data_IF_867031735832
#
_entry.id   IF_867031735832
#
_cell.length_a   1.000
_cell.length_b   1.000
_cell.length_c   1.000
_cell.angle_alpha   90.00
_cell.angle_beta   90.00
_cell.angle_gamma   90.00
#
_symmetry.space_group_name_H-M   'P 1'
#
loop_
_entity.id
_entity.type
_entity.pdbx_description
1 polymer ?
#
# COMPACT_ATOMS: atom_id res chain seq x y z
N UNK A 1 -11.36 -10.86 26.56
CA UNK A 1 -12.13 -11.13 25.46
C UNK A 1 -12.97 -9.67 25.57
N UNK A 2 -12.57 -8.25 25.17
CA UNK A 2 -13.09 -7.26 24.98
C UNK A 2 -13.78 -7.07 24.08
N UNK A 3 -15.09 -7.09 23.76
CA UNK A 3 -16.06 -6.87 23.53
C UNK A 3 -16.00 -5.41 22.60
N UNK A 4 -15.12 -5.79 21.50
CA UNK A 4 -14.95 -4.76 20.27
C UNK A 4 -15.97 -4.52 20.03
N UNK A 5 -16.56 -2.96 20.53
CA UNK A 5 -18.21 -2.84 20.16
C UNK A 5 -17.73 -2.17 18.23
N UNK A 6 -19.24 -2.53 17.74
CA UNK A 6 -19.41 -1.73 16.54
C UNK A 6 -19.15 -0.39 16.34
N UNK A 7 -17.98 0.22 15.92
CA UNK A 7 -17.96 1.15 16.15
C UNK A 7 -18.65 2.21 14.72
N UNK A 8 -19.95 1.96 14.89
CA UNK A 8 -20.69 2.71 13.66
C UNK A 8 -20.76 3.96 13.14
N UNK A 9 -19.26 4.55 13.44
CA UNK A 9 -18.68 5.73 12.96
C UNK A 9 -17.75 5.40 12.18
N UNK A 10 -17.18 4.04 11.62
CA UNK A 10 -16.22 3.80 11.11
C UNK A 10 -16.43 3.66 9.62
N UNK A 11 -15.81 4.49 8.46
CA UNK A 11 -16.00 4.65 7.09
C UNK A 11 -15.36 3.35 6.92
N UNK A 12 -16.04 2.60 6.35
CA UNK A 12 -15.17 1.41 5.39
C UNK A 12 -15.66 1.36 4.10
N UNK A 13 -15.61 2.11 3.80
CA UNK A 13 -15.71 2.19 2.13
C UNK A 13 -14.21 2.07 1.28
N UNK A 14 -13.48 2.28 1.89
CA UNK A 14 -12.04 1.93 1.35
C UNK A 14 -11.35 0.80 2.43
N UNK A 15 -12.32 -0.22 2.69
CA UNK A 15 -11.59 -1.18 3.55
C UNK A 15 -12.00 -2.65 3.38
N UNK A 16 -11.76 -2.09 1.92
CA UNK A 16 -11.97 -3.59 0.81
C UNK A 16 -10.63 -4.58 1.24
N UNK A 17 -10.69 -5.47 1.30
CA UNK A 17 -9.25 -6.30 1.48
C UNK A 17 -8.96 -7.53 0.26
N UNK A 18 -8.07 -7.24 -0.27
CA UNK A 18 -7.12 -7.92 -0.71
C UNK A 18 -6.21 -8.79 -0.99
N UNK A 19 -5.71 -9.78 -0.89
CA UNK A 19 -5.10 -10.91 -0.92
C UNK A 19 -5.32 -12.62 -1.31
N UNK A 20 -4.00 -13.35 -0.93
CA UNK A 20 -4.48 -14.70 -1.68
C UNK A 20 -5.72 -15.12 -0.80
N UNK A 21 -6.17 -14.96 0.01
CA UNK A 21 -7.80 -15.67 -0.05
C UNK A 21 -8.82 -14.72 -0.22
N UNK A 22 -8.50 -13.65 -0.74
CA UNK A 22 -9.42 -12.13 -0.92
C UNK A 22 -9.01 -11.91 -1.97
N UNK A 23 -9.49 -12.59 -3.44
CA UNK A 23 -8.92 -11.87 -4.87
C UNK A 23 -9.76 -10.31 -4.53
N UNK A 24 -8.88 -9.65 -5.79
CA UNK A 24 -9.85 -8.53 -6.32
C UNK A 24 -10.79 -8.95 -7.17
N UNK A 25 -11.81 -8.43 -6.82
CA UNK A 25 -13.32 -8.03 -7.70
C UNK A 25 -13.96 -7.13 -8.15
N UNK A 26 -13.24 -6.53 -9.42
CA UNK A 26 -13.93 -5.48 -10.21
C UNK A 26 -14.85 -4.65 -9.53
N UNK A 27 -16.11 -5.50 -9.33
CA UNK A 27 -17.48 -4.48 -8.81
C UNK A 27 -17.13 -4.08 -7.56
N UNK A 28 -16.24 -4.46 -6.95
CA UNK A 28 -16.28 -3.86 -5.26
C UNK A 28 -15.62 -2.20 -5.88
N UNK A 29 -15.24 -2.33 -6.99
CA UNK A 29 -14.19 -0.77 -7.26
C UNK A 29 -15.10 0.13 -7.96
N UNK A 30 -16.31 -0.34 -9.02
CA UNK A 30 -16.94 0.69 -9.75
C UNK A 30 -17.55 1.81 -9.38
N UNK A 31 -17.59 1.81 -7.50
CA UNK A 31 -17.54 3.16 -7.01
C UNK A 31 -16.76 4.03 -6.83
N UNK A 32 -15.76 3.72 -7.32
CA UNK A 32 -13.78 4.90 -7.04
C UNK A 32 -13.66 5.60 -8.77
N UNK A 33 -13.43 6.85 -8.55
CA UNK A 33 -13.02 7.87 -10.04
C UNK A 33 -10.97 7.66 -9.68
N UNK A 34 -11.19 7.36 -11.13
CA UNK A 34 -9.60 6.43 -11.33
C UNK A 34 -9.01 8.45 -11.79
N UNK A 35 -7.40 8.53 -12.13
CA UNK A 35 -7.02 9.61 -12.37
C UNK A 35 -5.81 9.00 -12.98
N UNK A 36 -5.19 9.98 -13.95
CA UNK A 36 -3.64 9.78 -14.33
C UNK A 36 -2.65 10.82 -13.53
N UNK A 37 -1.70 10.11 -13.24
CA UNK A 37 -0.28 10.86 -12.90
C UNK A 37 0.83 10.46 -13.39
N UNK A 38 2.44 11.25 -13.19
CA UNK A 38 2.97 10.81 -13.24
C UNK A 38 3.92 10.65 -12.36
N UNK A 39 4.16 8.85 -12.21
CA UNK A 39 5.16 8.69 -10.98
C UNK A 39 6.78 9.15 -11.37
N UNK A 40 7.37 8.45 -10.06
CA UNK A 40 8.54 8.84 -9.94
C UNK A 40 9.65 8.91 -11.13
N UNK A 41 9.52 7.76 -11.90
CA UNK A 41 10.35 7.58 -12.99
C UNK A 41 9.42 8.19 -13.95
N UNK A 42 8.78 8.94 -14.31
CA UNK A 42 7.85 10.18 -15.23
C UNK A 42 7.28 8.84 -16.50
N UNK A 43 6.77 7.96 -15.83
CA UNK A 43 5.56 7.24 -16.53
C UNK A 43 3.76 7.58 -15.79
N UNK A 44 3.40 7.58 -16.95
CA UNK A 44 2.08 7.82 -16.77
C UNK A 44 1.55 6.45 -16.10
N UNK A 45 0.86 6.80 -14.80
CA UNK A 45 -0.07 5.74 -13.77
C UNK A 45 -1.07 6.15 -13.44
N UNK A 46 -1.83 5.04 -13.02
CA UNK A 46 -3.55 5.39 -12.44
C UNK A 46 -3.47 5.66 -11.00
N UNK A 47 -4.23 5.66 -10.15
CA UNK A 47 -4.69 6.06 -9.37
C UNK A 47 -6.31 6.33 -8.80
N UNK A 48 -6.70 6.00 -7.73
CA UNK A 48 -8.41 6.27 -7.38
C UNK A 48 -7.64 7.64 -6.80
N UNK A 49 -8.86 8.85 -6.87
CA UNK A 49 -8.48 10.38 -6.79
C UNK A 49 -8.51 10.35 -5.38
N UNK A 50 -9.19 10.10 -4.62
CA UNK A 50 -9.35 10.12 -3.11
C UNK A 50 -8.22 9.97 -2.15
N UNK A 51 -7.65 8.58 -3.01
CA UNK A 51 -6.29 7.87 -2.17
C UNK A 51 -4.94 8.93 -2.89
N UNK A 52 -5.00 9.65 -4.14
CA UNK A 52 -4.16 10.56 -4.80
C UNK A 52 -4.35 12.01 -3.64
N UNK A 53 -5.14 12.20 -3.54
CA UNK A 53 -5.40 13.42 -2.61
C UNK A 53 -5.18 13.25 -1.53
N UNK A 54 -5.51 12.35 -0.86
CA UNK A 54 -4.87 12.39 0.72
C UNK A 54 -2.92 11.71 0.50
N UNK A 55 -2.45 11.54 -0.38
CA UNK A 55 -1.08 11.08 -0.58
C UNK A 55 -0.34 12.52 -0.28
N UNK A 56 -1.11 13.59 -1.41
CA UNK A 56 -0.60 14.82 -1.66
C UNK A 56 -0.75 15.71 -0.29
N UNK A 57 -1.50 15.39 0.57
CA UNK A 57 -1.33 16.22 1.87
C UNK A 57 -0.18 15.32 2.69
N UNK A 58 -0.38 13.94 2.73
CA UNK A 58 0.89 13.26 3.73
C UNK A 58 2.44 13.77 3.05
N UNK A 59 2.58 13.65 1.46
CA UNK A 59 3.76 14.29 0.51
C UNK A 59 3.76 15.91 1.34
N UNK A 60 2.91 16.82 1.36
CA UNK A 60 3.35 17.71 1.92
C UNK A 60 3.99 18.25 3.55
N UNK A 61 3.25 16.82 4.41
CA UNK A 61 3.97 16.69 5.70
C UNK A 61 4.96 16.58 5.63
N UNK A 62 5.37 15.91 4.88
CA UNK A 62 6.67 14.90 4.73
C UNK A 62 7.92 16.09 4.10
N UNK A 63 7.25 16.99 3.55
CA UNK A 63 8.09 17.57 3.01
C UNK A 63 8.95 18.67 4.41
N UNK A 64 7.85 18.87 5.36
CA UNK A 64 7.94 19.76 6.66
C UNK A 64 9.48 18.90 7.06
N UNK A 65 9.28 17.86 7.47
CA UNK A 65 10.25 16.78 7.83
C UNK A 65 11.79 16.76 6.88
N UNK A 66 12.07 17.69 6.12
CA UNK A 66 12.79 17.69 4.54
C UNK A 66 13.00 16.15 3.77
N UNK A 67 11.63 15.31 3.88
CA UNK A 67 11.50 13.86 3.34
C UNK A 67 10.79 14.26 2.00
N UNK A 68 11.29 14.37 1.15
CA UNK A 68 10.45 14.32 -0.86
C UNK A 68 10.35 12.75 -0.97
N UNK A 69 8.79 12.71 -0.97
CA UNK A 69 7.99 11.30 -1.27
C UNK A 69 7.75 11.20 -2.72
N UNK A 70 7.73 10.29 -3.60
CA UNK A 70 6.63 10.02 -4.74
C UNK A 70 6.79 8.63 -5.06
N UNK A 71 5.18 8.26 -5.68
CA UNK A 71 4.56 7.39 -6.14
C UNK A 71 5.27 6.68 -7.32
N UNK A 72 5.69 5.47 -7.21
CA UNK A 72 6.51 4.72 -8.38
C UNK A 72 5.37 3.82 -8.96
N UNK A 73 4.64 3.18 -8.13
CA UNK A 73 3.47 2.03 -8.36
C UNK A 73 2.10 2.62 -7.84
N UNK A 74 1.06 2.69 -8.05
CA UNK A 74 -0.30 2.63 -7.95
C UNK A 74 -0.98 1.73 -8.49
N UNK A 75 -2.28 1.55 -9.34
CA UNK A 75 -2.62 0.53 -9.90
C UNK A 75 -2.08 -0.09 -11.04
N UNK A 76 -1.84 -1.53 -10.60
CA UNK A 76 -1.44 -2.31 -11.80
C UNK A 76 -2.61 -3.30 -12.21
N UNK A 77 -2.72 -3.52 -13.33
CA UNK A 77 -3.63 -4.61 -14.14
C UNK A 77 -2.92 -6.05 -13.75
N UNK A 78 -3.94 -6.64 -14.19
CA UNK A 78 -3.46 -8.31 -14.15
C UNK A 78 -2.03 -9.00 -15.20
N UNK A 79 -2.50 -7.87 -16.52
CA UNK A 79 -1.47 -8.25 -17.49
C UNK A 79 0.45 -7.57 -16.72
N UNK A 80 -0.22 -6.64 -16.16
CA UNK A 80 1.27 -5.83 -15.58
C UNK A 80 1.65 -6.71 -14.58
N UNK A 81 1.01 -7.38 -13.73
CA UNK A 81 1.15 -7.78 -12.40
C UNK A 81 1.82 -9.81 -12.89
N UNK A 82 1.32 -10.17 -14.24
CA UNK A 82 1.77 -11.51 -14.75
C UNK A 82 3.13 -11.29 -15.62
N UNK A 83 2.89 -10.34 -16.31
CA UNK A 83 4.84 -9.47 -16.91
C UNK A 83 5.52 -9.08 -15.56
N UNK A 84 5.40 -8.63 -14.26
CA UNK A 84 6.54 -8.63 -13.27
C UNK A 84 6.68 -9.72 -12.47
N UNK A 85 5.52 -10.58 -12.25
CA UNK A 85 5.64 -12.33 -11.85
C UNK A 85 6.86 -13.25 -12.71
N UNK A 86 6.84 -13.41 -13.82
CA UNK A 86 7.54 -13.47 -15.40
C UNK A 86 9.10 -12.69 -14.86
N UNK A 87 8.71 -11.79 -15.24
CA UNK A 87 10.48 -10.86 -14.69
C UNK A 87 11.06 -11.68 -13.52
N UNK A 88 10.37 -11.84 -12.69
CA UNK A 88 10.85 -11.92 -11.14
C UNK A 88 11.66 -13.30 -11.13
N UNK A 89 10.06 -14.61 -11.94
CA UNK A 89 11.08 -15.83 -12.23
C UNK A 89 12.33 -15.86 -12.96
N UNK A 90 12.54 -15.13 -13.95
CA UNK A 90 13.45 -15.00 -14.98
C UNK A 90 15.26 -14.34 -13.77
N UNK A 91 14.47 -13.83 -13.51
CA UNK A 91 15.82 -12.98 -12.34
C UNK A 91 16.30 -13.43 -10.98
N UNK A 92 15.22 -14.32 -10.40
CA UNK A 92 15.33 -14.68 -8.99
C UNK A 92 15.19 -16.12 -9.21
N UNK A 93 14.32 -16.63 -9.71
CA UNK A 93 13.73 -17.80 -9.67
C UNK A 93 12.36 -18.02 -9.24
N UNK A 94 11.78 -19.11 -9.73
CA UNK A 94 10.19 -18.88 -9.23
C UNK A 94 9.52 -19.16 -8.02
N UNK A 95 10.42 -20.12 -6.97
CA UNK A 95 10.30 -20.16 -5.41
C UNK A 95 10.46 -19.02 -4.95
N UNK A 96 11.76 -18.07 -5.29
CA UNK A 96 11.64 -16.50 -4.88
C UNK A 96 10.55 -15.71 -5.28
N UNK A 97 10.23 -15.14 -6.37
CA UNK A 97 8.98 -14.93 -7.13
C UNK A 97 7.58 -15.40 -6.21
N UNK A 98 7.02 -16.39 -6.08
CA UNK A 98 6.06 -17.44 -5.45
C UNK A 98 6.58 -16.51 -4.03
N UNK A 99 7.22 -16.20 -3.19
CA UNK A 99 7.24 -15.53 -2.27
C UNK A 99 7.02 -13.84 -1.86
N UNK A 100 7.45 -13.38 -2.86
CA UNK A 100 7.54 -11.91 -2.99
C UNK A 100 6.73 -11.25 -3.65
N UNK A 101 6.04 -12.18 -5.02
CA UNK A 101 5.22 -11.12 -6.03
C UNK A 101 4.16 -11.78 -5.46
N UNK A 102 2.71 -11.19 -5.56
CA UNK A 102 1.37 -11.66 -5.33
C UNK A 102 0.83 -12.21 -6.52
N UNK A 103 0.32 -13.58 -6.39
CA UNK A 103 -0.46 -13.97 -7.36
C UNK A 103 -1.13 -13.00 -8.26
N UNK A 104 -1.85 -13.15 -9.24
CA UNK A 104 -2.33 -12.28 -10.55
C UNK A 104 -4.13 -12.47 -9.76
N UNK A 105 -4.70 -11.25 -9.53
CA UNK A 105 -5.65 -11.06 -8.83
C UNK A 105 -5.94 -10.93 -7.27
N UNK A 106 -4.35 -11.20 -6.43
CA UNK A 106 -4.26 -10.92 -5.26
C UNK A 106 -3.60 -10.05 -4.79
N UNK A 107 -2.78 -8.79 -5.98
CA UNK A 107 -2.12 -7.69 -5.58
C UNK A 107 -3.11 -7.02 -5.28
N UNK A 108 -2.64 -5.91 -3.84
CA UNK A 108 -3.74 -4.74 -3.66
C UNK A 108 -3.31 -3.70 -4.68
N UNK A 109 -2.20 -3.53 -5.34
CA UNK A 109 -2.09 -2.68 -6.91
C UNK A 109 -3.28 -2.55 -7.72
N UNK A 110 -4.43 -3.84 -7.56
CA UNK A 110 -5.13 -3.94 -8.86
C UNK A 110 -6.68 -2.77 -8.37
N UNK A 111 -6.77 -2.62 -7.03
CA UNK A 111 -7.35 -1.87 -6.48
C UNK A 111 -6.76 -0.24 -6.93
N UNK A 112 -5.90 0.26 -7.12
CA UNK A 112 -5.61 1.60 -7.51
C UNK A 112 -5.34 2.47 -6.43
N UNK A 113 -5.47 2.02 -4.55
CA UNK A 113 -5.73 2.51 -3.45
C UNK A 113 -4.39 1.70 -3.03
N UNK A 114 -3.96 0.90 -3.54
CA UNK A 114 -2.23 0.62 -2.72
C UNK A 114 -0.82 1.60 -3.78
N UNK A 115 -0.08 2.34 -3.50
CA UNK A 115 1.22 2.68 -3.79
C UNK A 115 2.27 2.25 -2.59
N UNK A 116 3.28 2.30 -4.06
CA UNK A 116 4.42 2.31 -3.51
C UNK A 116 5.37 3.30 -3.88
N UNK A 117 5.97 4.38 -2.60
CA UNK A 117 6.84 5.30 -2.45
C UNK A 117 7.98 5.06 -2.58
N UNK A 118 8.73 5.79 -3.31
CA UNK A 118 9.99 5.95 -3.26
C UNK A 118 10.27 7.49 -2.56
N UNK A 119 11.79 7.71 -1.78
CA UNK A 119 12.37 8.99 -1.55
C UNK A 119 13.19 9.48 -2.37
N UNK A 120 13.35 10.27 -2.58
CA UNK A 120 14.03 11.86 -3.26
C UNK A 120 15.56 12.03 -2.40
N UNK A 121 16.91 11.59 -2.99
CA UNK A 121 18.01 12.20 -2.27
C UNK A 121 18.84 13.11 -3.10
N UNK A 122 19.09 14.11 -2.91
CA UNK A 122 20.02 14.30 -4.15
C UNK A 122 19.81 14.91 -5.35
N UNK A 123 18.57 15.18 -5.43
CA UNK A 123 17.88 15.73 -6.37
C UNK A 123 17.07 14.33 -7.19
N UNK A 124 17.41 12.99 -7.25
CA UNK A 124 16.86 11.63 -7.72
C UNK A 124 16.06 10.76 -6.93
N UNK A 125 15.36 10.10 -7.87
CA UNK A 125 14.85 9.19 -7.09
C UNK A 125 15.26 7.91 -6.48
N UNK A 126 15.19 7.41 -5.96
CA UNK A 126 16.14 5.98 -5.26
C UNK A 126 14.84 5.15 -4.81
N UNK A 127 15.18 3.76 -5.50
CA UNK A 127 15.28 2.57 -5.61
C UNK A 127 14.71 1.64 -4.47
N UNK A 128 13.70 1.67 -4.11
CA UNK A 128 13.62 0.69 -2.94
C UNK A 128 14.46 -0.63 -2.83
N UNK A 129 14.08 -1.15 -3.83
CA UNK A 129 14.64 -2.41 -4.17
C UNK A 129 16.43 -3.06 -4.13
N UNK A 130 16.67 -1.99 -4.68
CA UNK A 130 18.33 -1.84 -5.04
C UNK A 130 19.10 -1.03 -4.03
N UNK A 131 18.20 -0.19 -2.61
CA UNK A 131 18.91 0.70 -1.79
C UNK A 131 18.13 0.69 -0.36
N UNK A 132 17.76 -0.61 -0.13
CA UNK A 132 16.74 -0.84 0.83
C UNK A 132 17.75 0.03 2.03
N UNK A 133 18.55 -0.40 2.49
CA UNK A 133 19.46 0.33 3.36
C UNK A 133 19.29 1.36 3.93
N UNK A 134 19.13 2.23 2.47
CA UNK A 134 19.26 3.78 2.72
C UNK A 134 17.71 4.03 2.35
N UNK A 135 17.32 3.43 2.00
CA UNK A 135 15.32 4.49 2.04
C UNK A 135 14.12 3.64 3.47
N UNK A 136 14.64 2.47 3.86
CA UNK A 136 13.68 1.78 4.83
C UNK A 136 13.82 3.33 5.74
N UNK A 137 15.16 3.72 6.46
CA UNK A 137 14.99 4.68 7.56
C UNK A 137 13.98 5.87 6.95
N UNK A 138 14.18 6.02 6.10
CA UNK A 138 13.57 7.56 5.55
C UNK A 138 12.12 7.10 5.34
N UNK A 139 11.37 6.45 5.02
CA UNK A 139 10.34 5.55 4.53
C UNK A 139 9.56 5.54 5.87
N UNK A 140 10.64 5.06 7.65
CA UNK A 140 10.33 4.94 8.25
C UNK A 140 9.27 6.79 9.15
N UNK A 141 9.88 7.39 8.71
CA UNK A 141 9.76 8.77 9.27
C UNK A 141 7.93 9.24 8.67
N UNK A 142 7.78 8.71 7.84
CA UNK A 142 5.98 8.40 7.20
C UNK A 142 5.20 7.64 8.20
N UNK A 143 5.97 6.37 8.77
CA UNK A 143 5.15 5.22 9.22
C UNK A 143 3.89 5.63 10.35
N UNK A 144 4.52 6.70 11.41
CA UNK A 144 3.30 7.19 12.60
C UNK A 144 2.59 8.05 11.94
N UNK A 145 2.53 8.83 11.13
CA UNK A 145 1.50 9.28 10.68
C UNK A 145 0.92 9.65 9.54
N UNK A 146 0.75 8.09 8.93
CA UNK A 146 0.19 7.11 7.79
C UNK A 146 -1.15 7.28 7.98
N UNK A 147 -1.72 7.12 9.43
CA UNK A 147 -3.16 6.77 9.74
C UNK A 147 -4.01 8.50 9.64
N UNK A 148 -3.25 9.49 9.85
CA UNK A 148 -3.74 10.88 10.05
C UNK A 148 -4.07 11.02 8.49
N UNK A 149 -3.53 10.49 7.42
CA UNK A 149 -4.23 10.66 5.86
C UNK A 149 -4.84 9.36 5.58
N UNK A 150 -5.08 8.60 6.11
CA UNK A 150 -6.13 7.38 6.24
C UNK A 150 -5.65 6.21 5.35
N UNK A 151 -4.18 6.01 5.38
CA UNK A 151 -3.18 4.97 5.31
C UNK A 151 -2.68 4.48 6.31
N UNK A 152 -2.52 2.87 6.10
CA UNK A 152 -1.28 2.04 7.01
C UNK A 152 -0.24 1.51 6.05
N UNK A 153 0.86 1.08 7.16
CA UNK A 153 1.67 0.52 6.36
C UNK A 153 1.05 -0.78 6.36
N UNK A 154 1.37 -1.13 5.37
CA UNK A 154 0.42 -2.76 4.85
C UNK A 154 1.05 -4.15 5.02
N UNK A 155 2.62 -3.93 4.91
CA UNK A 155 3.18 -4.92 5.04
C UNK A 155 4.23 -4.41 6.48
N UNK A 156 3.80 -4.61 7.91
CA UNK A 156 4.94 -4.25 8.65
C UNK A 156 5.52 -5.48 8.85
N UNK A 157 6.80 -5.15 10.05
CA UNK A 157 7.65 -6.44 10.22
C UNK A 157 6.65 -7.09 11.42
N UNK A 158 7.35 -8.42 10.94
CA UNK A 158 6.39 -9.49 12.16
C UNK A 158 5.03 -9.95 11.48
N UNK A 159 4.68 -9.46 10.34
CA UNK A 159 3.20 -9.60 9.74
C UNK A 159 3.16 -10.82 9.25
N UNK A 160 4.21 -11.12 8.15
CA UNK A 160 4.30 -12.01 7.33
C UNK A 160 3.59 -13.32 7.38
N UNK A 161 3.40 -13.78 8.68
CA UNK A 161 2.35 -15.00 9.35
C UNK A 161 0.62 -14.89 9.05
N UNK A 162 0.64 -13.44 8.51
CA UNK A 162 -0.73 -13.24 8.52
C UNK A 162 -0.95 -12.32 7.15
N UNK A 163 -0.09 -12.05 6.93
CA UNK A 163 -0.35 -11.16 5.43
C UNK A 163 0.17 -12.13 4.23
N UNK A 164 1.10 -12.96 4.12
CA UNK A 164 2.05 -13.93 3.80
C UNK A 164 2.81 -12.90 2.76
N UNK A 165 2.65 -11.87 3.00
CA UNK A 165 3.83 -10.92 1.85
C UNK A 165 5.35 -10.32 3.18
N UNK A 166 6.56 -10.39 2.91
CA UNK A 166 7.54 -9.74 3.57
C UNK A 166 7.24 -8.45 3.80
N UNK A 167 8.10 -7.80 5.11
CA UNK A 167 8.30 -6.43 5.04
C UNK A 167 8.24 -5.12 4.24
N UNK A 168 6.77 -4.39 3.99
CA UNK A 168 7.59 -3.10 2.52
C UNK A 168 7.18 -2.16 3.20
N UNK A 169 8.80 -1.39 3.52
CA UNK A 169 8.34 0.26 4.61
C UNK A 169 7.33 1.08 3.48
N UNK A 170 8.21 0.41 2.40
CA UNK A 170 7.46 1.94 0.99
C UNK A 170 5.83 1.39 0.52
N UNK A 171 5.46 0.15 0.98
CA UNK A 171 3.67 -0.35 0.46
C UNK A 171 3.15 0.54 1.30
N UNK A 172 2.17 1.49 0.93
CA UNK A 172 1.29 2.02 1.70
C UNK A 172 -0.05 1.51 1.16
N UNK A 173 -1.19 1.70 2.13
CA UNK A 173 -2.79 1.22 1.32
C UNK A 173 -3.69 2.38 1.83
N UNK A 174 -3.94 2.74 1.25
CA UNK A 174 -5.79 3.72 1.50
C UNK A 174 -6.48 3.11 1.91
N UNK A 175 -6.99 3.42 2.90
CA UNK A 175 -8.51 2.80 4.14
C UNK A 175 -9.21 3.54 4.57
N UNK A 176 -9.64 5.23 4.23
CA UNK A 176 -9.85 6.02 4.81
C UNK A 176 -9.45 6.42 6.25
N UNK A 177 -9.56 8.00 6.54
CA UNK A 177 -8.73 8.01 7.86
C UNK A 177 -10.07 7.77 8.97
N UNK A 178 -11.29 7.61 9.22
CA UNK A 178 -11.34 6.45 10.69
C UNK A 178 -11.33 5.32 10.75
N UNK A 179 -10.85 4.21 9.90
CA UNK A 179 -10.30 3.53 9.74
C UNK A 179 -8.85 3.06 9.89
N UNK A 180 -8.14 4.13 9.17
CA UNK A 180 -7.15 4.02 9.95
C UNK A 180 -5.98 4.43 11.13
N UNK A 181 -6.97 5.50 11.54
CA UNK A 181 -6.46 5.90 12.68
C UNK A 181 -7.29 4.82 14.26
N UNK A 182 -8.07 4.00 13.90
CA UNK A 182 -8.65 2.97 14.45
C UNK A 182 -7.83 1.82 14.67
N UNK A 183 -7.37 1.10 13.34
CA UNK A 183 -6.13 0.37 13.25
C UNK A 183 -4.93 0.71 14.24
N UNK A 184 -4.50 1.58 13.86
CA UNK A 184 -3.08 2.10 14.59
C UNK A 184 -3.09 2.53 15.62
N UNK A 185 -4.59 2.61 16.33
CA UNK A 185 -4.60 2.73 17.88
C UNK A 185 -4.63 1.48 18.93
N UNK A 186 -5.11 0.34 17.89
CA UNK A 186 -5.41 -0.85 18.22
C UNK A 186 -4.15 -1.47 17.80
N UNK A 187 -3.05 -1.53 17.26
CA UNK A 187 -2.43 -2.03 16.83
C UNK A 187 -2.22 -3.07 15.79
N UNK A 188 -3.66 -3.07 14.53
CA UNK A 188 -4.21 -4.06 14.20
C UNK A 188 -4.01 -3.95 12.45
N UNK A 189 -3.67 -5.68 11.89
CA UNK A 189 -3.79 -5.50 10.52
C UNK A 189 -5.45 -4.88 9.77
N UNK A 190 -5.42 -4.80 8.81
CA UNK A 190 -6.13 -4.81 8.06
C UNK A 190 -7.16 -6.22 8.09
N UNK A 191 -6.41 -7.32 7.68
CA UNK A 191 -6.75 -8.49 8.16
C UNK A 191 -7.25 -9.06 9.68
N UNK A 192 -6.70 -8.85 10.62
CA UNK A 192 -7.51 -8.32 11.79
C UNK A 192 -9.03 -7.57 11.35
N UNK A 193 -9.06 -6.84 11.45
CA UNK A 193 -10.39 -6.10 11.16
C UNK A 193 -11.22 -6.70 10.79
N UNK A 194 -11.32 -7.80 9.51
CA UNK A 194 -12.46 -8.23 9.07
C UNK A 194 -12.11 -9.84 9.81
N UNK A 195 -11.35 -10.11 10.31
CA UNK A 195 -11.15 -11.76 11.80
C UNK A 195 -12.67 -11.16 12.62
N UNK A 196 -12.75 -9.85 12.74
CA UNK A 196 -13.21 -9.38 14.11
C UNK A 196 -14.70 -9.32 13.74
N UNK A 197 -14.88 -8.61 12.94
CA UNK A 197 -16.16 -8.34 12.25
C UNK A 197 -17.04 -9.59 11.48
N UNK A 198 -16.16 -10.42 11.05
CA UNK A 198 -16.90 -12.22 9.97
C UNK A 198 -17.13 -12.93 11.62
#
# INVERSE_FOLDING_TARGET
MQNIMKNDNINTTYAILVNRKNPYNAKDYEKFKYINIKSTDNREIIVENITYKHFLELKDEMKKENVIIGIKHALRDKIEQQSLYEQFCIKYGKDYADKIVCPVGTSEHHTGLALDIEVKIDNEWISNNDNFDITEPILKKMHPILHKYGFILRYPKNSEKITKVPYEPWHIRYIGKSLAQYLYENKLLLEDFYNINN
#
